data_IF_798324725028
#
_entry.id   IF_798324725028
#
_cell.length_a   1.000
_cell.length_b   1.000
_cell.length_c   1.000
_cell.angle_alpha   90.00
_cell.angle_beta   90.00
_cell.angle_gamma   90.00
#
_symmetry.space_group_name_H-M   'P 1'
#
loop_
_entity.id
_entity.type
_entity.pdbx_description
1 polymer ?
#
# COMPACT_ATOMS: atom_id res chain seq x y z
N UNK A 1 78.08 -23.85 48.74
CA UNK A 1 76.90 -23.13 49.43
C UNK A 1 76.07 -22.80 48.81
N UNK A 2 74.52 -23.14 49.70
CA UNK A 2 73.23 -22.39 49.78
C UNK A 2 72.80 -21.99 48.08
N UNK A 3 71.68 -22.45 47.60
CA UNK A 3 70.65 -22.47 48.07
C UNK A 3 69.52 -23.04 46.67
N UNK A 4 68.60 -23.83 46.78
CA UNK A 4 66.98 -24.08 46.68
C UNK A 4 66.57 -23.38 45.27
N UNK A 5 65.29 -23.98 44.93
CA UNK A 5 64.58 -24.75 45.50
C UNK A 5 64.02 -25.07 43.95
N UNK A 6 62.92 -26.19 43.96
CA UNK A 6 61.84 -27.10 44.35
C UNK A 6 60.70 -26.59 43.76
N UNK A 7 60.12 -27.62 42.86
CA UNK A 7 58.64 -27.81 42.50
C UNK A 7 58.34 -28.37 40.71
N UNK A 8 57.98 -29.64 40.54
CA UNK A 8 57.09 -30.18 41.14
C UNK A 8 55.53 -29.61 39.92
N UNK A 9 55.02 -30.21 39.18
CA UNK A 9 53.69 -29.79 38.73
C UNK A 9 53.23 -30.54 37.87
N UNK A 10 53.12 -31.46 37.50
CA UNK A 10 51.56 -32.34 37.64
C UNK A 10 51.09 -31.66 36.22
N UNK A 11 50.88 -33.61 35.19
CA UNK A 11 50.13 -32.97 34.07
C UNK A 11 48.61 -32.89 33.96
N UNK A 12 47.64 -32.47 34.43
CA UNK A 12 46.36 -32.13 34.59
C UNK A 12 45.81 -31.85 33.54
N UNK A 13 45.52 -33.34 32.53
CA UNK A 13 44.54 -32.88 31.13
C UNK A 13 43.27 -32.36 31.44
N UNK A 14 43.31 -30.80 30.94
CA UNK A 14 42.02 -30.22 30.59
C UNK A 14 41.45 -30.48 29.24
N UNK A 15 40.09 -32.12 29.88
CA UNK A 15 39.55 -32.24 28.81
C UNK A 15 38.26 -30.97 28.33
N UNK A 16 38.61 -29.86 27.24
CA UNK A 16 37.79 -28.72 27.06
C UNK A 16 36.55 -29.21 26.50
N UNK A 17 35.47 -29.62 27.31
CA UNK A 17 34.47 -29.84 26.29
C UNK A 17 33.59 -28.44 26.10
N UNK A 18 34.08 -28.57 24.79
CA UNK A 18 33.62 -27.89 23.44
C UNK A 18 31.71 -27.43 23.81
N UNK A 19 31.31 -26.78 24.09
CA UNK A 19 29.83 -26.49 24.66
C UNK A 19 30.12 -25.41 23.55
N UNK A 20 29.61 -26.00 21.83
CA UNK A 20 29.39 -25.81 20.58
C UNK A 20 27.94 -25.05 21.12
N UNK A 21 27.93 -24.04 21.82
CA UNK A 21 26.33 -23.06 21.59
C UNK A 21 26.11 -22.66 20.19
N UNK A 22 26.15 -23.56 19.31
CA UNK A 22 25.78 -23.34 17.87
C UNK A 22 24.07 -23.06 18.05
N UNK A 23 24.41 -21.51 18.49
CA UNK A 23 23.22 -20.62 18.18
C UNK A 23 22.86 -20.96 16.61
N UNK A 24 22.49 -21.92 16.15
CA UNK A 24 21.81 -21.41 14.28
C UNK A 24 20.69 -20.39 14.91
N UNK A 25 21.14 -19.50 14.74
CA UNK A 25 20.32 -18.37 14.52
C UNK A 25 19.54 -18.92 13.47
N UNK A 26 18.60 -19.64 13.14
CA UNK A 26 17.44 -19.38 12.04
C UNK A 26 17.16 -17.91 11.78
N UNK A 27 17.77 -17.47 10.99
CA UNK A 27 16.66 -16.52 10.29
C UNK A 27 15.68 -16.72 10.04
N UNK A 28 14.67 -16.78 11.17
CA UNK A 28 13.29 -17.09 10.83
C UNK A 28 13.11 -15.66 10.00
N UNK A 29 12.70 -16.68 8.66
CA UNK A 29 12.42 -15.87 7.34
C UNK A 29 11.22 -15.42 8.10
N UNK A 30 11.11 -14.10 8.44
CA UNK A 30 9.84 -13.89 8.89
C UNK A 30 9.06 -13.16 7.70
N UNK A 31 8.12 -14.06 7.54
CA UNK A 31 7.21 -14.49 6.31
C UNK A 31 6.42 -13.22 6.75
N UNK A 32 7.08 -12.43 5.90
CA UNK A 32 5.97 -10.68 6.16
C UNK A 32 4.45 -11.54 5.28
N UNK A 33 3.72 -11.39 6.49
CA UNK A 33 2.34 -11.50 6.38
C UNK A 33 1.84 -10.82 5.49
N UNK A 34 1.63 -10.91 4.03
CA UNK A 34 0.68 -10.47 3.52
C UNK A 34 0.69 -8.55 3.12
N UNK A 35 1.02 -8.37 1.95
CA UNK A 35 1.20 -6.61 1.92
C UNK A 35 -0.12 -6.61 1.71
N UNK A 36 -1.17 -5.68 1.53
CA UNK A 36 -2.52 -4.96 1.08
C UNK A 36 -2.28 -4.27 -0.25
N UNK A 37 -2.09 -5.70 -1.16
CA UNK A 37 -2.21 -5.83 -2.53
C UNK A 37 -3.18 -7.04 -2.76
N UNK A 38 -4.33 -7.02 -3.92
CA UNK A 38 -5.08 -7.73 -3.76
C UNK A 38 -5.11 -8.17 -5.56
N UNK A 39 -4.72 -8.70 -5.87
CA UNK A 39 -4.52 -8.97 -7.59
C UNK A 39 -6.63 -8.97 -7.75
N UNK A 40 -6.67 -8.23 -8.75
CA UNK A 40 -8.52 -7.72 -8.72
C UNK A 40 -8.44 -8.03 -10.59
N UNK A 41 -9.82 -8.43 -11.14
CA UNK A 41 -10.10 -8.29 -12.61
C UNK A 41 -10.21 -6.78 -12.81
N UNK A 42 -10.66 -6.98 -14.71
CA UNK A 42 -11.14 -5.41 -14.76
C UNK A 42 -12.81 -5.84 -14.59
N UNK A 43 -13.72 -6.73 -14.57
CA UNK A 43 -14.72 -6.48 -13.61
C UNK A 43 -15.24 -6.05 -12.52
N UNK A 44 -14.24 -6.36 -11.44
CA UNK A 44 -14.39 -6.05 -10.44
C UNK A 44 -13.77 -4.97 -10.09
N UNK A 45 -13.13 -4.06 -10.78
CA UNK A 45 -13.02 -2.64 -11.05
C UNK A 45 -14.24 -2.07 -11.28
N UNK A 46 -14.64 -2.44 -12.26
CA UNK A 46 -15.76 -1.58 -12.76
C UNK A 46 -16.87 -1.76 -11.98
N UNK A 47 -17.65 -3.23 -11.51
CA UNK A 47 -18.53 -3.25 -10.28
C UNK A 47 -18.15 -2.72 -8.80
N UNK A 48 -17.41 -2.09 -8.76
CA UNK A 48 -16.94 -1.70 -7.55
C UNK A 48 -17.29 -0.10 -7.84
N UNK A 49 -16.33 0.38 -8.80
CA UNK A 49 -16.47 1.75 -9.76
C UNK A 49 -18.18 2.14 -9.80
N UNK A 50 -19.28 1.19 -10.28
CA UNK A 50 -20.42 1.25 -10.12
C UNK A 50 -21.67 1.58 -9.34
N UNK A 51 -20.62 0.30 -8.51
CA UNK A 51 -21.31 0.70 -7.44
C UNK A 51 -21.38 2.01 -6.61
N UNK A 52 -19.76 2.66 -6.18
CA UNK A 52 -19.65 3.68 -5.19
C UNK A 52 -20.45 4.95 -6.21
N UNK A 53 -20.95 5.28 -7.95
CA UNK A 53 -20.64 6.35 -8.71
C UNK A 53 -22.04 6.29 -8.97
N UNK A 54 -22.82 5.13 -9.07
CA UNK A 54 -24.15 4.94 -9.48
C UNK A 54 -24.27 5.27 -11.31
N UNK A 55 -23.25 5.37 -11.57
CA UNK A 55 -23.01 5.32 -13.37
C UNK A 55 -23.12 3.85 -13.77
N UNK A 56 -23.38 3.83 -15.24
CA UNK A 56 -23.49 2.77 -15.59
C UNK A 56 -22.33 2.01 -16.23
N UNK A 57 -22.45 0.81 -16.07
CA UNK A 57 -21.21 0.06 -16.59
C UNK A 57 -20.62 0.34 -17.88
N UNK A 58 -21.66 0.84 -19.24
CA UNK A 58 -20.91 1.06 -20.71
C UNK A 58 -20.02 2.60 -20.22
N UNK A 59 -20.40 3.39 -19.18
CA UNK A 59 -19.89 4.58 -18.79
C UNK A 59 -19.32 4.95 -17.62
N UNK A 60 -18.47 3.40 -16.72
CA UNK A 60 -17.75 3.42 -16.25
C UNK A 60 -16.08 2.67 -17.03
N UNK A 61 -17.28 1.97 -17.75
CA UNK A 61 -15.68 1.35 -18.87
C UNK A 61 -14.92 2.56 -19.68
N UNK A 62 -16.29 2.84 -20.24
CA UNK A 62 -15.22 4.53 -21.20
C UNK A 62 -14.19 5.23 -20.67
N UNK A 63 -14.27 5.47 -18.97
CA UNK A 63 -14.17 6.13 -17.89
C UNK A 63 -12.61 5.46 -18.10
N UNK A 64 -13.09 4.28 -17.37
CA UNK A 64 -12.06 4.04 -16.77
C UNK A 64 -10.56 3.20 -17.69
N UNK A 65 -11.49 2.81 -18.53
CA UNK A 65 -10.66 1.87 -19.40
C UNK A 65 -10.84 2.80 -21.10
N UNK A 66 -10.35 3.69 -21.35
CA UNK A 66 -10.20 4.44 -22.60
C UNK A 66 -10.00 3.80 -23.99
N UNK A 67 -10.27 3.37 -24.82
CA UNK A 67 -9.73 2.84 -25.92
C UNK A 67 -8.63 3.22 -26.70
N UNK A 68 -7.41 3.11 -26.22
CA UNK A 68 -6.29 4.02 -27.06
C UNK A 68 -6.56 3.17 -28.66
N UNK A 69 -6.27 4.51 -28.97
CA UNK A 69 -6.59 4.31 -30.81
C UNK A 69 -5.55 4.08 -31.26
N UNK A 70 -5.70 3.16 -32.32
CA UNK A 70 -5.11 2.18 -33.34
C UNK A 70 -3.71 2.37 -33.34
N UNK A 71 -2.81 3.51 -32.98
CA UNK A 71 -1.57 3.78 -33.80
C UNK A 71 -0.29 3.70 -32.41
N UNK A 72 -0.67 3.30 -31.56
CA UNK A 72 -0.01 3.06 -30.67
C UNK A 72 -0.30 1.46 -30.74
N UNK A 73 -0.98 0.45 -31.19
CA UNK A 73 -1.20 -1.04 -31.24
C UNK A 73 0.14 -1.51 -31.90
N UNK A 74 0.87 -0.63 -33.00
CA UNK A 74 2.10 -1.39 -34.23
C UNK A 74 3.16 -1.72 -33.03
N UNK A 75 3.26 -1.11 -32.37
CA UNK A 75 4.90 -1.30 -31.32
C UNK A 75 4.78 -1.97 -29.99
N UNK A 76 3.43 -2.59 -29.73
CA UNK A 76 3.42 -3.37 -28.23
C UNK A 76 2.99 -4.35 -28.43
N UNK A 77 4.12 -5.27 -29.83
CA UNK A 77 4.19 -6.50 -29.45
C UNK A 77 5.23 -7.17 -28.91
N UNK A 78 4.41 -7.63 -27.28
CA UNK A 78 4.98 -8.52 -26.84
C UNK A 78 4.25 -8.84 -25.59
N UNK A 79 3.57 -9.83 -25.39
CA UNK A 79 3.05 -10.76 -24.05
C UNK A 79 3.38 -9.85 -23.12
N UNK A 80 2.83 -8.89 -22.79
CA UNK A 80 2.83 -8.23 -21.28
C UNK A 80 0.81 -8.70 -20.66
N UNK A 81 0.90 -9.43 -20.30
CA UNK A 81 -0.32 -9.56 -19.52
C UNK A 81 -0.94 -8.56 -18.81
N UNK A 82 -1.71 -7.83 -18.98
CA UNK A 82 -2.98 -6.77 -18.52
C UNK A 82 -2.85 -7.20 -17.21
N UNK A 83 -2.84 -6.88 -16.28
CA UNK A 83 -2.68 -7.70 -14.92
C UNK A 83 -2.94 -5.91 -13.88
N UNK A 84 -4.03 -6.48 -13.10
CA UNK A 84 -4.58 -5.17 -11.83
C UNK A 84 -4.60 -5.78 -10.61
N UNK A 85 -4.50 -5.10 -9.64
CA UNK A 85 -4.32 -4.99 -8.48
C UNK A 85 -4.85 -3.89 -7.52
N UNK A 86 -5.47 -3.88 -6.25
CA UNK A 86 -5.89 -3.01 -5.41
C UNK A 86 -5.02 -2.81 -4.41
N UNK A 87 -4.83 -1.57 -4.30
CA UNK A 87 -3.59 -1.39 -3.29
C UNK A 87 -4.48 -0.48 -2.23
N UNK A 88 -4.50 -0.69 -1.22
CA UNK A 88 -4.82 -0.29 0.53
C UNK A 88 -3.68 0.47 1.00
N UNK A 89 -4.47 1.84 1.06
CA UNK A 89 -3.57 3.01 2.05
C UNK A 89 -3.83 2.91 3.19
N UNK A 90 -2.49 2.37 3.73
CA UNK A 90 -2.59 2.38 5.31
C UNK A 90 -1.19 2.71 5.39
N UNK A 91 -0.13 3.63 6.39
CA UNK A 91 0.66 3.43 6.21
C UNK A 91 1.32 2.57 7.82
N UNK A 92 2.61 1.93 7.90
CA UNK A 92 3.25 1.55 8.64
C UNK A 92 3.30 2.89 10.12
N UNK A 93 2.59 2.23 11.45
CA UNK A 93 3.08 2.65 12.18
C UNK A 93 2.74 1.71 13.25
N UNK A 94 4.28 1.11 13.67
CA UNK A 94 4.76 0.54 14.82
C UNK A 94 4.35 -1.16 14.34
N UNK A 95 4.31 -1.94 13.59
CA UNK A 95 4.75 -3.35 13.69
C UNK A 95 3.20 -4.27 14.04
N UNK A 96 2.17 -3.62 14.08
CA UNK A 96 0.79 -4.12 13.92
C UNK A 96 -0.05 -3.73 12.78
N UNK A 97 -0.40 -4.88 11.98
CA UNK A 97 -0.82 -4.73 10.75
C UNK A 97 -2.21 -3.89 10.44
N UNK A 98 -2.71 -2.99 9.70
CA UNK A 98 -4.03 -1.91 9.34
C UNK A 98 -3.84 -0.77 9.92
N UNK A 99 -3.23 0.15 9.01
CA UNK A 99 -3.05 1.17 9.31
C UNK A 99 -4.47 2.12 8.58
N UNK A 100 -5.55 2.06 9.49
CA UNK A 100 -6.37 3.45 8.99
C UNK A 100 -5.67 4.50 8.75
N UNK A 101 -6.41 5.36 8.20
CA UNK A 101 -6.03 6.95 8.49
C UNK A 101 -6.19 6.86 9.83
N UNK A 102 -5.74 8.12 10.58
CA UNK A 102 -5.82 8.38 11.73
C UNK A 102 -6.94 8.43 12.45
N UNK A 103 -7.33 8.15 13.18
CA UNK A 103 -8.77 8.27 14.71
C UNK A 103 -9.79 7.03 13.90
N UNK A 104 -9.22 6.17 13.01
CA UNK A 104 -10.52 5.34 12.31
C UNK A 104 -11.70 5.93 11.62
N UNK A 105 -10.43 6.91 11.10
CA UNK A 105 -11.58 7.81 9.99
C UNK A 105 -11.25 7.00 8.38
N UNK A 106 -11.24 5.75 8.52
CA UNK A 106 -11.30 4.94 6.92
C UNK A 106 -9.87 4.58 6.51
N UNK A 107 -9.56 4.27 5.31
CA UNK A 107 -8.68 3.96 4.39
C UNK A 107 -9.39 5.16 3.42
N UNK A 108 -7.87 4.79 2.23
CA UNK A 108 -7.79 5.42 0.90
C UNK A 108 -7.33 3.47 0.20
N UNK A 109 -7.86 4.09 -1.33
CA UNK A 109 -7.28 2.73 -1.70
C UNK A 109 -6.84 2.88 -3.27
N UNK A 110 -6.16 2.50 -4.45
CA UNK A 110 -5.89 2.64 -5.41
C UNK A 110 -6.38 1.41 -6.17
N UNK A 111 -6.92 1.70 -7.20
CA UNK A 111 -6.91 0.30 -8.25
C UNK A 111 -5.93 0.72 -9.43
N UNK A 112 -5.31 -0.16 -9.42
CA UNK A 112 -3.91 0.03 -10.53
C UNK A 112 -3.56 -0.89 -11.84
N UNK A 113 -2.99 -0.60 -12.72
CA UNK A 113 -2.68 -1.04 -13.74
C UNK A 113 -1.05 -1.54 -13.48
N UNK A 114 -0.66 -3.02 -13.59
CA UNK A 114 0.88 -3.24 -13.37
C UNK A 114 0.92 -4.22 -14.24
N UNK A 115 2.43 -3.95 -14.64
CA UNK A 115 3.24 -4.85 -15.47
C UNK A 115 3.65 -5.97 -14.51
N UNK A 116 3.63 -6.99 -15.45
CA UNK A 116 4.51 -8.29 -14.62
C UNK A 116 5.42 -8.96 -15.72
N UNK A 117 6.72 -8.78 -15.87
CA UNK A 117 7.53 -8.87 -17.05
C UNK A 117 8.81 -9.03 -16.48
N UNK A 118 9.10 -10.60 -16.36
CA UNK A 118 10.07 -11.33 -16.04
C UNK A 118 10.32 -10.85 -14.87
N UNK A 119 11.20 -10.42 -13.75
CA UNK A 119 11.26 -10.24 -12.54
C UNK A 119 10.85 -8.84 -11.76
N UNK A 120 10.67 -7.77 -13.14
CA UNK A 120 10.38 -6.43 -13.08
C UNK A 120 8.41 -6.22 -12.99
N UNK A 121 8.15 -5.74 -11.68
CA UNK A 121 7.29 -5.47 -11.49
C UNK A 121 6.85 -4.02 -11.17
N UNK A 122 5.67 -3.56 -11.63
CA UNK A 122 5.34 -1.49 -11.41
C UNK A 122 4.28 -1.65 -12.02
N UNK A 123 3.92 -0.19 -11.22
CA UNK A 123 2.48 0.34 -11.59
C UNK A 123 2.73 1.17 -12.57
N UNK A 124 1.91 0.71 -13.97
CA UNK A 124 1.92 1.32 -14.93
C UNK A 124 1.03 3.01 -14.75
N UNK A 125 -0.04 2.68 -14.03
CA UNK A 125 -0.55 3.66 -13.84
C UNK A 125 -2.08 3.19 -12.91
N UNK A 126 -2.63 4.57 -12.20
CA UNK A 126 -3.69 4.26 -10.97
C UNK A 126 -5.10 4.41 -12.14
N UNK A 127 -5.74 3.43 -12.29
CA UNK A 127 -6.99 3.18 -12.89
C UNK A 127 -7.94 4.27 -11.95
N UNK A 128 -8.47 4.20 -10.56
CA UNK A 128 -8.71 5.18 -9.87
C UNK A 128 -8.53 5.35 -8.59
N UNK A 129 -8.75 6.08 -7.95
CA UNK A 129 -8.54 6.43 -6.34
C UNK A 129 -9.61 6.39 -5.91
N UNK A 130 -10.17 5.75 -4.37
CA UNK A 130 -11.09 5.86 -3.68
C UNK A 130 -10.50 6.22 -2.23
N UNK A 131 -12.18 6.53 -1.57
CA UNK A 131 -12.03 6.42 0.21
C UNK A 131 -13.07 5.86 0.61
N UNK A 132 -12.65 5.27 1.82
CA UNK A 132 -13.68 4.25 2.35
C UNK A 132 -13.70 4.54 4.13
N UNK A 133 -15.17 5.06 4.24
CA UNK A 133 -15.24 5.73 5.51
C UNK A 133 -15.21 5.15 6.74
N UNK A 134 -14.66 5.30 8.01
CA UNK A 134 -14.44 4.50 9.17
C UNK A 134 -15.85 4.80 9.90
N UNK A 135 -15.09 4.84 11.45
CA UNK A 135 -16.26 5.43 12.49
C UNK A 135 -16.18 6.96 12.29
N UNK A 136 -15.55 7.73 12.09
CA UNK A 136 -15.22 8.88 11.16
C UNK A 136 -15.38 8.94 9.93
N UNK A 137 -15.49 10.02 9.55
CA UNK A 137 -15.85 10.20 7.92
C UNK A 137 -14.64 11.58 7.79
N UNK A 138 -14.37 11.07 6.89
CA UNK A 138 -12.99 12.51 6.27
C UNK A 138 -13.88 13.50 5.11
N UNK A 139 -13.85 14.51 5.71
CA UNK A 139 -14.22 15.82 4.33
C UNK A 139 -12.95 16.51 4.09
N UNK A 140 -13.27 16.92 2.54
CA UNK A 140 -11.88 17.63 2.02
C UNK A 140 -11.11 17.22 1.06
N UNK A 141 -10.18 17.71 0.55
CA UNK A 141 -9.44 17.33 -0.41
C UNK A 141 -8.00 16.15 -0.47
N UNK A 142 -8.76 15.03 -1.13
CA UNK A 142 -7.87 13.40 -1.41
C UNK A 142 -6.73 13.84 -2.40
N UNK A 143 -5.43 14.20 -2.45
CA UNK A 143 -4.34 14.24 -3.43
C UNK A 143 -3.40 12.79 -3.25
N UNK A 144 -3.64 12.23 -4.75
CA UNK A 144 -2.35 11.18 -4.61
C UNK A 144 -1.49 11.73 -6.20
N UNK A 145 -0.43 11.27 -5.90
CA UNK A 145 0.43 11.12 -7.15
C UNK A 145 1.25 9.84 -7.47
N UNK A 146 0.91 9.93 -8.58
CA UNK A 146 2.45 8.09 -8.57
C UNK A 146 3.84 9.16 -9.31
N UNK A 147 4.37 8.91 -8.58
CA UNK A 147 6.04 9.73 -8.94
C UNK A 147 6.81 8.92 -9.80
N UNK A 148 6.51 7.49 -9.85
CA UNK A 148 6.95 6.56 -9.92
C UNK A 148 6.87 5.23 -9.94
N UNK A 149 7.01 4.22 -10.78
CA UNK A 149 6.58 2.92 -10.96
C UNK A 149 6.27 2.16 -9.68
N UNK A 150 7.14 2.40 -8.34
CA UNK A 150 6.97 1.69 -7.34
C UNK A 150 6.09 2.13 -6.10
N UNK A 151 5.61 3.48 -6.32
CA UNK A 151 4.73 4.66 -4.92
C UNK A 151 3.89 5.48 -5.22
N UNK A 152 2.84 5.06 -4.80
CA UNK A 152 2.27 6.14 -4.39
C UNK A 152 1.96 7.15 -3.70
N UNK A 153 1.93 8.38 -3.89
CA UNK A 153 2.22 8.96 -2.53
C UNK A 153 0.68 9.76 -2.42
N UNK A 154 0.30 10.01 -1.19
CA UNK A 154 -1.46 10.57 -0.83
C UNK A 154 -1.26 11.52 0.50
N UNK A 155 -2.25 12.78 0.32
CA UNK A 155 -2.36 13.27 0.78
C UNK A 155 -4.12 13.97 1.29
N UNK A 156 -4.90 13.52 2.89
CA UNK A 156 -5.79 14.02 3.08
C UNK A 156 -5.69 15.54 3.28
N UNK A 157 -6.58 15.99 3.31
CA UNK A 157 -6.30 17.88 4.27
C UNK A 157 -7.73 18.08 3.85
N UNK A 158 -8.54 18.02 5.14
CA UNK A 158 -9.78 18.68 5.68
C UNK A 158 -10.14 18.31 7.08
N UNK A 159 -11.17 17.50 7.58
CA UNK A 159 -12.07 17.44 8.63
C UNK A 159 -12.50 16.24 8.82
N UNK A 160 -12.46 16.18 10.13
CA UNK A 160 -13.38 14.50 10.48
C UNK A 160 -14.83 15.14 11.08
N UNK A 161 -15.76 14.32 10.62
CA UNK A 161 -17.12 14.18 11.30
C UNK A 161 -17.43 13.29 11.42
N UNK A 162 -18.61 13.08 12.68
CA UNK A 162 -19.12 11.85 13.41
C UNK A 162 -20.58 11.56 12.71
N UNK A 163 -21.41 10.68 12.96
CA UNK A 163 -22.74 10.29 12.74
C UNK A 163 -23.51 10.71 11.17
N UNK A 164 -22.71 10.62 10.06
CA UNK A 164 -22.66 11.24 8.34
C UNK A 164 -22.35 10.15 7.97
N UNK A 165 -22.63 10.53 6.60
CA UNK A 165 -22.25 9.53 5.35
C UNK A 165 -21.38 9.90 4.30
N UNK A 166 -20.64 9.38 3.68
CA UNK A 166 -20.26 10.15 2.61
C UNK A 166 -20.67 10.24 0.82
N UNK A 167 -20.78 11.56 0.60
CA UNK A 167 -21.63 11.68 -0.63
C UNK A 167 -20.76 11.68 -2.16
N UNK A 168 -19.41 12.00 -2.13
CA UNK A 168 -17.90 11.65 -3.12
C UNK A 168 -17.13 10.90 -2.67
N UNK A 169 -16.85 10.03 -3.25
CA UNK A 169 -15.39 9.49 -2.65
C UNK A 169 -14.52 8.68 -3.57
N UNK A 170 -14.72 8.99 -5.00
CA UNK A 170 -13.46 8.81 -6.03
C UNK A 170 -12.95 9.54 -6.71
N UNK A 171 -12.07 9.70 -7.10
CA UNK A 171 -10.71 10.55 -7.76
C UNK A 171 -10.40 9.99 -9.33
N UNK A 172 -10.17 10.46 -10.24
CA UNK A 172 -10.04 10.24 -11.63
C UNK A 172 -8.50 9.28 -11.66
N UNK A 173 -8.45 8.27 -12.95
CA UNK A 173 -7.19 7.58 -13.02
C UNK A 173 -5.94 8.57 -13.34
N UNK A 174 -4.73 8.53 -13.40
CA UNK A 174 -3.52 8.79 -13.41
C UNK A 174 -1.96 8.22 -13.65
N UNK A 175 -1.57 8.66 -14.80
CA UNK A 175 -0.13 7.90 -14.79
C UNK A 175 1.20 7.97 -14.24
N UNK A 176 1.90 7.49 -14.30
CA UNK A 176 3.60 8.23 -13.85
C UNK A 176 3.85 9.51 -13.84
N UNK A 177 4.36 10.25 -12.77
CA UNK A 177 4.75 11.66 -13.27
C UNK A 177 3.45 12.62 -13.06
N UNK A 178 2.37 11.76 -12.96
CA UNK A 178 1.53 12.68 -12.74
C UNK A 178 0.43 12.71 -11.02
N UNK A 179 -0.50 13.87 -11.06
CA UNK A 179 -1.01 14.08 -9.61
C UNK A 179 -2.80 14.31 -9.68
N UNK A 180 -3.45 13.69 -9.26
CA UNK A 180 -4.79 13.35 -8.79
C UNK A 180 -5.40 14.07 -7.95
N UNK A 181 -6.50 14.82 -7.88
CA UNK A 181 -7.05 15.00 -6.62
C UNK A 181 -8.47 15.06 -7.09
N UNK A 182 -9.71 15.00 -5.47
CA UNK A 182 -11.12 15.24 -5.52
C UNK A 182 -11.34 15.71 -4.36
N UNK A 183 -12.61 16.01 -3.92
CA UNK A 183 -12.89 16.54 -2.65
C UNK A 183 -14.14 15.24 -2.49
N UNK A 184 -13.45 14.32 -0.93
CA UNK A 184 -14.53 13.84 -0.39
C UNK A 184 -15.69 15.16 0.32
N UNK A 185 -16.55 14.42 -0.12
CA UNK A 185 -18.25 15.23 0.43
C UNK A 185 -18.82 14.55 1.41
N UNK A 186 -19.40 14.68 2.52
CA UNK A 186 -20.32 14.27 3.55
C UNK A 186 -22.08 14.84 3.83
N UNK A 187 -22.38 14.25 3.88
CA UNK A 187 -23.84 14.42 4.03
C UNK A 187 -24.31 16.04 5.09
N UNK A 188 -23.60 16.08 5.95
CA UNK A 188 -24.06 16.81 7.52
C UNK A 188 -22.77 17.00 7.74
N UNK A 189 -22.54 18.09 8.18
CA UNK A 189 -21.36 18.91 8.43
C UNK A 189 -22.16 19.31 10.15
N UNK A 190 -22.42 19.34 10.46
CA UNK A 190 -23.07 19.49 11.92
C UNK A 190 -22.29 18.93 13.48
N UNK A 191 -21.49 17.34 12.44
CA UNK A 191 -21.09 16.74 13.43
C UNK A 191 -19.71 16.73 13.75
N UNK A 192 -19.29 18.14 13.16
CA UNK A 192 -17.70 17.96 13.47
C UNK A 192 -17.37 17.69 14.37
N UNK A 193 -15.67 16.87 13.92
CA UNK A 193 -15.04 16.31 15.43
C UNK A 193 -13.73 17.44 15.47
N UNK A 194 -12.87 16.95 14.20
CA UNK A 194 -11.34 17.38 14.13
C UNK A 194 -11.11 18.17 12.94
N UNK A 195 -9.91 18.49 13.06
CA UNK A 195 -9.05 18.86 11.51
C UNK A 195 -8.66 17.50 11.12
N UNK A 196 -8.06 17.01 9.82
CA UNK A 196 -7.17 16.10 9.62
C UNK A 196 -6.57 16.71 8.80
N UNK A 197 -4.84 16.26 9.20
CA UNK A 197 -3.86 16.44 8.15
C UNK A 197 -3.24 15.39 7.91
N UNK A 198 -3.07 14.22 6.84
CA UNK A 198 -2.27 12.79 6.97
C UNK A 198 -2.04 12.90 5.66
N UNK A 199 -0.50 12.24 5.29
CA UNK A 199 0.05 11.85 4.24
C UNK A 199 0.57 10.56 4.57
N UNK A 200 0.89 10.06 3.18
CA UNK A 200 1.31 8.70 3.27
C UNK A 200 1.75 8.37 1.78
N UNK A 201 2.82 7.23 2.06
CA UNK A 201 3.45 6.70 0.49
C UNK A 201 2.67 4.98 0.76
N UNK A 202 2.46 4.41 0.04
CA UNK A 202 2.35 3.04 -0.70
C UNK A 202 3.40 2.84 -1.92
N UNK A 203 4.29 1.83 -1.42
CA UNK A 203 4.77 1.16 -2.05
C UNK A 203 3.86 -0.27 -2.74
N UNK A 204 4.66 -0.66 -3.89
CA UNK A 204 4.03 -1.92 -5.12
C UNK A 204 5.64 -2.92 -5.28
#
# INVERSE_FOLDING_TARGET
>A
MRRLGLMFISFLSFLVLAFGIGTTVKADETTVKNFDVVTVTKDEILANYVSNTGVSFAEAERTLFPNKSTSQARNAQLNEETSYVVLRGATYQDDTLISYIPNNAGHVYFYCEVSKSGWFRGIKRIVYAGYYSGSLIFQGNFQYALPDANRIHFTLNGHLYRNTSTTTSIGAGIGIGQVGSFNVGVADTSSYHSPLYYHGNRSY
#
